data_IF_411100161410
#
_entry.id   IF_411100161410
#
_cell.length_a   1.000
_cell.length_b   1.000
_cell.length_c   1.000
_cell.angle_alpha   90.00
_cell.angle_beta   90.00
_cell.angle_gamma   90.00
#
_symmetry.space_group_name_H-M   'P 1'
#
loop_
_entity.id
_entity.type
_entity.pdbx_description
1 polymer ?
#
# COMPACT_ATOMS: atom_id res chain seq x y z
N UNK A 1 2.51 -10.68 -15.28
CA UNK A 1 2.81 -10.49 -13.70
C UNK A 1 2.87 -11.69 -13.05
N UNK A 2 3.68 -12.30 -12.07
CA UNK A 2 3.39 -13.41 -11.07
C UNK A 2 4.25 -12.68 -9.67
N UNK A 3 3.51 -12.50 -8.91
CA UNK A 3 3.47 -12.23 -7.30
C UNK A 3 3.98 -13.74 -6.52
N UNK A 4 4.93 -13.70 -5.89
CA UNK A 4 5.31 -15.09 -5.05
C UNK A 4 4.93 -14.71 -3.39
N UNK A 5 4.50 -15.09 -2.37
CA UNK A 5 4.33 -15.11 -1.19
C UNK A 5 5.82 -14.31 -1.24
N UNK A 6 5.80 -13.50 -0.21
CA UNK A 6 7.18 -13.05 1.08
C UNK A 6 7.72 -12.46 -0.10
N UNK A 7 7.39 -12.28 -1.66
CA UNK A 7 8.77 -12.01 -2.74
C UNK A 7 8.45 -10.22 -2.07
N UNK A 8 9.36 -9.29 -2.64
CA UNK A 8 9.52 -8.04 -3.03
C UNK A 8 9.66 -7.50 -4.36
N UNK A 9 8.46 -7.14 -5.05
CA UNK A 9 8.86 -6.51 -6.74
C UNK A 9 8.54 -5.51 -6.73
N UNK A 10 9.36 -4.49 -7.28
CA UNK A 10 9.07 -3.04 -8.02
C UNK A 10 9.04 -2.89 -9.31
N UNK A 11 7.14 -2.61 -9.65
CA UNK A 11 7.03 -2.01 -10.79
C UNK A 11 8.02 -0.93 -11.08
N UNK A 12 8.66 -0.77 -12.32
CA UNK A 12 8.84 0.69 -12.84
C UNK A 12 8.67 0.75 -14.29
N UNK A 13 8.28 2.23 -14.25
CA UNK A 13 8.52 2.82 -15.58
C UNK A 13 7.78 4.27 -15.09
N UNK A 14 8.33 5.15 -16.51
CA UNK A 14 8.28 6.66 -16.57
C UNK A 14 6.46 6.92 -16.05
N UNK A 15 6.06 7.62 -16.26
CA UNK A 15 5.00 8.83 -15.59
C UNK A 15 4.16 7.92 -17.00
N UNK A 16 2.15 8.31 -16.58
CA UNK A 16 1.56 7.59 -17.74
C UNK A 16 1.47 6.22 -18.25
N UNK A 17 2.84 5.38 -18.12
CA UNK A 17 2.74 3.75 -18.58
C UNK A 17 1.61 2.76 -17.86
N UNK A 18 0.74 3.77 -17.09
CA UNK A 18 -0.49 2.40 -16.74
C UNK A 18 -0.74 2.13 -15.01
N UNK A 19 0.97 2.14 -14.73
CA UNK A 19 1.29 1.89 -13.28
C UNK A 19 -0.17 1.85 -12.55
N UNK A 20 -0.95 3.21 -12.07
CA UNK A 20 -1.94 2.82 -11.17
C UNK A 20 -2.91 2.14 -11.34
N UNK A 21 -3.15 2.19 -12.64
CA UNK A 21 -4.20 1.45 -13.52
C UNK A 21 -3.97 -0.58 -13.54
N UNK A 22 -2.95 -0.50 -13.45
CA UNK A 22 -2.35 -1.93 -13.01
C UNK A 22 -2.65 -2.58 -11.71
N UNK A 23 -1.84 -1.72 -11.04
CA UNK A 23 -2.06 -1.64 -9.40
C UNK A 23 -3.55 -1.59 -9.08
N UNK A 24 -4.47 -0.99 -9.45
CA UNK A 24 -6.08 -0.60 -9.20
C UNK A 24 -6.32 -2.46 -9.84
N UNK A 25 -5.97 -2.99 -11.16
CA UNK A 25 -6.82 -3.69 -11.58
C UNK A 25 -6.40 -5.05 -10.94
N UNK A 26 -4.81 -5.56 -10.14
CA UNK A 26 -4.32 -6.30 -9.49
C UNK A 26 -5.09 -6.00 -8.04
N UNK A 27 -5.05 -5.02 -7.57
CA UNK A 27 -6.55 -4.78 -6.37
C UNK A 27 -7.63 -5.48 -6.46
N UNK A 28 -8.45 -5.47 -7.86
CA UNK A 28 -9.72 -6.06 -7.91
C UNK A 28 -10.80 -4.21 -7.84
N UNK A 29 -10.15 -3.05 -8.05
CA UNK A 29 -11.01 -1.89 -8.14
C UNK A 29 -11.31 -1.93 -9.57
N UNK A 30 -10.72 -2.29 -10.52
CA UNK A 30 -11.11 -2.65 -12.25
C UNK A 30 -11.09 -3.85 -12.55
N UNK A 31 -11.97 -3.97 -13.33
CA UNK A 31 -12.23 -5.25 -14.11
C UNK A 31 -10.97 -5.12 -15.61
N UNK A 32 -10.18 -5.87 -15.80
CA UNK A 32 -9.45 -5.72 -17.08
C UNK A 32 -10.50 -6.45 -18.16
N UNK A 33 -9.99 -5.76 -19.09
CA UNK A 33 -10.62 -5.57 -20.99
C UNK A 33 -10.13 -7.14 -21.21
N UNK A 34 -9.25 -7.93 -21.04
CA UNK A 34 -8.34 -9.25 -21.50
C UNK A 34 -7.69 -9.22 -20.56
N UNK A 35 -7.66 -10.98 -20.28
CA UNK A 35 -6.72 -11.83 -19.16
C UNK A 35 -7.50 -11.64 -17.84
N UNK A 36 -7.13 -12.02 -16.89
CA UNK A 36 -7.82 -12.32 -15.52
C UNK A 36 -6.88 -12.11 -14.33
N UNK A 37 -7.19 -11.59 -13.54
CA UNK A 37 -6.30 -11.26 -11.80
C UNK A 37 -6.93 -12.45 -10.88
N UNK A 38 -5.74 -13.45 -10.84
CA UNK A 38 -5.95 -14.80 -10.05
C UNK A 38 -5.23 -14.70 -8.71
N UNK A 39 -5.69 -14.47 -7.90
CA UNK A 39 -4.89 -14.87 -6.07
C UNK A 39 -4.99 -16.52 -6.33
N UNK A 40 -3.96 -16.61 -5.90
CA UNK A 40 -3.52 -18.42 -5.58
C UNK A 40 -4.20 -19.70 -6.45
N UNK A 41 -4.55 -18.59 -7.52
CA UNK A 41 -5.39 -19.78 -8.71
C UNK A 41 -6.82 -19.53 -8.82
N UNK A 42 -7.24 -18.67 -8.27
CA UNK A 42 -8.76 -18.40 -7.94
C UNK A 42 -9.04 -16.81 -8.50
N UNK A 43 -10.13 -16.37 -9.08
CA UNK A 43 -10.46 -14.75 -8.78
C UNK A 43 -10.36 -13.98 -7.58
N UNK A 44 -9.89 -12.88 -7.77
CA UNK A 44 -10.14 -12.32 -6.58
C UNK A 44 -11.77 -12.37 -5.63
N UNK A 45 -11.32 -12.21 -4.14
CA UNK A 45 -12.78 -12.69 -3.34
C UNK A 45 -13.42 -11.65 -3.60
N UNK A 46 -15.11 -11.36 -4.42
CA UNK A 46 -15.79 -10.54 -3.92
C UNK A 46 -16.31 -9.91 -2.97
N UNK A 47 -16.90 -10.59 -1.51
CA UNK A 47 -17.08 -10.03 -0.47
C UNK A 47 -15.80 -10.34 0.55
N UNK A 48 -16.26 -9.80 1.72
CA UNK A 48 -15.44 -9.86 3.09
C UNK A 48 -14.48 -8.96 2.74
N UNK A 49 -12.79 -8.72 3.09
CA UNK A 49 -11.30 -8.25 3.10
C UNK A 49 -11.00 -8.95 2.24
N UNK A 50 -10.70 -7.91 0.99
CA UNK A 50 -9.35 -8.66 0.18
C UNK A 50 -8.14 -9.06 0.35
N UNK A 51 -7.50 -10.01 0.36
CA UNK A 51 -6.16 -10.49 0.72
C UNK A 51 -4.86 -9.15 0.11
N UNK A 52 -5.51 -8.59 -1.52
CA UNK A 52 -4.91 -7.76 -2.03
C UNK A 52 -5.30 -6.56 -1.61
N UNK A 53 -4.06 -5.95 -0.82
CA UNK A 53 -4.61 -4.43 -0.35
C UNK A 53 -3.79 -3.26 -1.17
N UNK A 54 -4.14 -2.07 -1.33
CA UNK A 54 -3.72 -1.27 -2.01
C UNK A 54 -3.46 0.13 -1.43
N UNK A 55 -2.38 0.73 -1.22
CA UNK A 55 -2.27 1.75 -0.60
C UNK A 55 -1.71 2.89 -1.51
N UNK A 56 -2.57 3.90 -1.84
CA UNK A 56 -2.62 5.11 -2.77
C UNK A 56 -1.71 6.09 -2.71
N UNK A 57 -1.30 6.83 -3.68
CA UNK A 57 -0.52 7.54 -3.48
C UNK A 57 -0.93 9.11 -2.84
N UNK A 58 -2.39 9.31 -2.77
CA UNK A 58 -2.95 9.85 -2.44
C UNK A 58 -3.86 9.37 -1.07
N UNK A 59 -3.38 9.87 0.15
CA UNK A 59 -4.05 9.14 1.41
C UNK A 59 -5.15 10.38 1.47
N UNK A 60 -5.72 10.60 1.17
CA UNK A 60 -6.81 11.66 1.19
C UNK A 60 -7.96 11.49 0.70
N UNK A 61 -7.49 10.38 -0.83
CA UNK A 61 -8.99 9.78 -2.00
C UNK A 61 -9.46 8.24 -1.19
N UNK A 62 -8.45 7.61 -0.22
CA UNK A 62 -8.61 6.93 -0.01
C UNK A 62 -9.18 6.48 1.71
N UNK A 63 -9.65 7.44 2.24
CA UNK A 63 -10.30 7.73 3.73
C UNK A 63 -10.97 8.59 3.54
N UNK A 64 -12.25 8.17 4.12
CA UNK A 64 -13.63 8.96 4.43
C UNK A 64 -13.06 10.26 5.28
N UNK A 65 -13.33 11.30 4.71
CA UNK A 65 -13.14 12.66 5.19
C UNK A 65 -13.82 12.87 6.15
N UNK A 66 -14.74 12.58 6.22
CA UNK A 66 -15.84 12.56 7.31
C UNK A 66 -15.62 11.78 8.79
N UNK A 67 -14.75 10.85 8.63
CA UNK A 67 -14.69 10.09 9.52
C UNK A 67 -13.47 10.64 10.66
N UNK A 68 -13.33 10.54 11.85
CA UNK A 68 -12.27 10.90 12.79
C UNK A 68 -11.48 9.74 12.53
N UNK A 69 -9.98 9.74 12.89
CA UNK A 69 -8.89 9.09 12.15
C UNK A 69 -8.95 7.41 13.14
N UNK A 70 -9.27 7.64 14.70
CA UNK A 70 -9.81 6.49 14.96
C UNK A 70 -10.23 5.46 14.60
N UNK A 71 -11.68 5.76 13.76
CA UNK A 71 -12.51 4.98 13.38
C UNK A 71 -12.28 3.89 11.62
N UNK A 72 -11.22 4.95 11.46
CA UNK A 72 -10.26 4.47 9.79
C UNK A 72 -9.22 3.43 10.61
N UNK A 73 -8.79 3.36 11.65
CA UNK A 73 -8.26 2.14 12.29
C UNK A 73 -9.08 1.68 12.35
N UNK A 74 -10.35 1.51 13.03
CA UNK A 74 -11.03 0.42 13.33
C UNK A 74 -11.52 -0.63 12.47
N UNK A 75 -11.98 0.36 11.00
CA UNK A 75 -12.26 -0.61 10.15
C UNK A 75 -11.49 -1.87 9.40
N UNK A 76 -10.10 -1.42 10.03
CA UNK A 76 -9.48 -2.77 9.49
C UNK A 76 -8.86 -3.85 11.04
N UNK A 77 -9.29 -3.61 12.18
CA UNK A 77 -9.00 -4.12 13.03
C UNK A 77 -9.08 -3.94 14.09
N UNK A 78 -8.78 -4.17 15.80
CA UNK A 78 -8.33 -3.51 16.54
C UNK A 78 -7.04 -2.68 16.85
N UNK A 79 -7.49 -1.10 17.11
CA UNK A 79 -6.79 -0.67 17.44
C UNK A 79 -6.07 -0.69 18.53
N UNK A 80 -4.55 -0.55 18.80
CA UNK A 80 -3.85 -0.65 19.71
C UNK A 80 -3.00 -0.08 19.84
N UNK A 81 -2.08 0.21 21.07
CA UNK A 81 -1.20 0.81 21.05
C UNK A 81 0.09 0.65 20.38
N UNK A 82 0.58 -0.65 20.35
CA UNK A 82 1.43 -1.19 19.78
C UNK A 82 1.14 -0.89 18.12
N UNK A 83 0.13 -0.90 17.70
CA UNK A 83 0.10 -0.39 16.54
C UNK A 83 -0.07 0.88 15.79
N UNK A 84 -0.22 1.90 17.39
CA UNK A 84 0.09 3.30 17.01
C UNK A 84 1.64 3.45 16.82
N UNK A 85 2.47 3.30 18.01
CA UNK A 85 3.87 2.84 17.81
C UNK A 85 4.45 2.83 16.96
N UNK A 86 4.36 1.84 16.49
CA UNK A 86 5.02 1.11 14.90
C UNK A 86 4.95 1.77 13.82
N UNK A 87 3.87 2.10 13.41
CA UNK A 87 3.38 3.40 12.76
C UNK A 87 3.82 4.39 12.79
N UNK A 88 4.37 5.22 14.01
CA UNK A 88 4.81 6.39 14.48
C UNK A 88 3.28 7.42 14.22
N UNK A 89 1.87 7.20 14.76
CA UNK A 89 0.80 7.62 15.12
C UNK A 89 1.00 8.11 16.48
N UNK A 90 0.45 9.18 16.38
CA UNK A 90 0.37 9.86 17.78
C UNK A 90 -0.98 10.03 17.53
N UNK A 91 -1.20 9.32 19.00
CA UNK A 91 -2.77 9.14 19.96
C UNK A 91 -3.43 10.56 19.79
N UNK A 92 -2.84 11.77 20.02
CA UNK A 92 -3.32 13.50 19.56
C UNK A 92 -4.25 13.00 18.09
N UNK A 93 -4.04 12.16 17.22
CA UNK A 93 -4.35 12.56 15.90
C UNK A 93 -5.85 11.83 16.02
N UNK A 94 -6.08 10.66 16.42
CA UNK A 94 -6.94 9.51 17.01
C UNK A 94 -8.70 10.55 16.69
N UNK A 95 -8.59 11.85 17.35
CA UNK A 95 -9.85 12.43 16.93
C UNK A 95 -9.90 13.56 16.33
N UNK A 96 -9.08 13.55 15.20
CA UNK A 96 -8.76 14.06 14.25
C UNK A 96 -9.47 14.31 13.21
N UNK A 97 -9.92 14.95 12.22
CA UNK A 97 -10.73 14.66 10.69
C UNK A 97 -9.35 14.37 9.68
N UNK A 98 -9.08 13.64 8.34
CA UNK A 98 -8.36 13.77 7.48
C UNK A 98 -7.61 15.24 7.29
N UNK A 99 -8.63 16.17 6.90
CA UNK A 99 -7.71 17.31 6.43
C UNK A 99 -7.00 18.42 7.67
N UNK A 100 -6.98 17.69 8.44
CA UNK A 100 -6.46 17.70 10.06
C UNK A 100 -5.24 17.56 10.20
N UNK A 101 -4.31 16.80 8.90
CA UNK A 101 -3.52 15.83 8.83
C UNK A 101 -2.16 16.54 7.92
N UNK A 102 -1.58 16.29 7.79
CA UNK A 102 -0.24 16.08 6.57
C UNK A 102 -0.29 15.12 6.11
N UNK A 103 -0.07 15.82 4.40
CA UNK A 103 -0.39 14.07 3.53
C UNK A 103 0.77 12.89 4.51
N UNK A 104 1.80 13.45 4.79
CA UNK A 104 2.61 12.23 5.51
C UNK A 104 2.22 11.24 6.95
N UNK A 105 1.66 12.04 7.97
CA UNK A 105 0.56 12.03 8.83
C UNK A 105 -0.43 10.80 8.38
N UNK A 106 -0.86 11.55 7.21
CA UNK A 106 -2.48 10.72 6.92
C UNK A 106 -2.28 9.57 6.05
N UNK A 107 -0.77 9.12 5.40
CA UNK A 107 -0.74 8.32 4.66
C UNK A 107 0.24 7.15 5.94
N UNK A 108 0.39 7.41 7.30
CA UNK A 108 0.57 6.36 7.90
C UNK A 108 -0.65 5.49 8.70
N UNK A 109 -1.27 6.21 7.96
CA UNK A 109 -2.95 5.58 8.77
C UNK A 109 -3.34 4.57 7.37
N UNK A 110 -3.01 4.67 6.21
CA UNK A 110 -3.51 4.16 4.84
C UNK A 110 -2.60 2.81 5.28
N UNK A 111 -1.09 2.93 5.62
CA UNK A 111 -0.52 2.26 5.59
C UNK A 111 -1.03 1.14 6.73
N UNK A 112 -1.09 1.59 8.28
CA UNK A 112 -1.51 1.00 9.45
C UNK A 112 -2.90 0.09 8.49
N UNK A 113 -3.44 1.11 8.26
CA UNK A 113 -5.11 0.02 7.74
C UNK A 113 -4.79 -1.05 7.29
N UNK A 114 -4.16 -0.94 6.03
CA UNK A 114 -3.63 -1.91 4.68
C UNK A 114 -3.12 -2.69 5.50
N UNK A 115 -2.17 -2.86 6.56
CA UNK A 115 -1.38 -3.78 7.24
C UNK A 115 -2.18 -4.48 8.21
N UNK A 116 -3.04 -3.94 8.70
CA UNK A 116 -3.96 -4.34 9.78
C UNK A 116 -5.05 -5.56 9.45
N UNK A 117 -5.40 -5.11 8.18
CA UNK A 117 -6.72 -6.01 7.35
C UNK A 117 -6.68 -7.53 7.70
N UNK A 118 -4.80 -7.74 7.47
CA UNK A 118 -4.73 -9.12 7.37
C UNK A 118 -4.37 -9.25 5.75
N UNK A 119 -3.53 -8.55 5.40
CA UNK A 119 -3.07 -8.25 4.01
C UNK A 119 -2.26 -9.56 3.82
N UNK A 120 -2.03 -10.12 2.45
CA UNK A 120 -1.31 -11.23 1.89
C UNK A 120 -0.36 -10.17 0.78
N UNK A 121 -1.14 -9.83 0.22
CA UNK A 121 -0.04 -8.94 -0.99
C UNK A 121 -0.74 -7.73 -0.62
N UNK A 122 0.33 -6.74 -0.69
CA UNK A 122 0.52 -5.35 -0.50
C UNK A 122 0.83 -4.44 -2.20
N UNK A 123 0.11 -3.93 -2.26
CA UNK A 123 0.55 -3.07 -3.79
C UNK A 123 0.33 -1.49 -2.84
N UNK A 124 2.07 -1.30 -3.40
CA UNK A 124 2.16 0.14 -3.04
C UNK A 124 2.24 0.68 -4.51
N UNK A 125 1.39 1.64 -4.29
CA UNK A 125 1.19 2.81 -5.51
C UNK A 125 1.66 4.17 -5.13
N UNK A 126 2.81 4.68 -5.65
CA UNK A 126 3.88 5.73 -5.10
C UNK A 126 3.63 6.58 -3.56
N UNK A 127 3.39 5.31 -3.03
CA UNK A 127 2.92 5.79 -1.66
C UNK A 127 3.91 7.07 -0.59
N UNK A 128 5.34 7.32 -1.12
CA UNK A 128 6.50 7.95 -0.76
C UNK A 128 6.53 9.24 -1.42
N UNK A 129 5.77 9.57 -2.55
CA UNK A 129 6.89 10.57 -3.48
C UNK A 129 5.96 11.69 -3.32
N UNK A 130 5.33 12.33 -2.58
CA UNK A 130 4.86 13.63 -1.57
C UNK A 130 5.65 14.01 -0.39
N UNK A 131 6.71 12.87 0.00
CA UNK A 131 6.77 12.94 1.41
C UNK A 131 8.54 13.29 1.33
N UNK A 132 8.89 13.78 2.59
CA UNK A 132 9.88 13.83 2.71
C UNK A 132 11.45 12.74 3.11
N UNK A 133 11.86 13.18 2.78
CA UNK A 133 12.90 11.70 2.78
C UNK A 133 13.17 10.45 3.97
N UNK A 134 13.14 11.63 5.36
CA UNK A 134 13.41 11.14 6.23
C UNK A 134 11.67 10.39 6.92
N UNK A 135 10.54 10.77 6.48
CA UNK A 135 9.11 10.21 6.55
C UNK A 135 9.19 9.05 5.55
N UNK A 136 9.44 9.05 4.51
CA UNK A 136 9.79 7.91 3.36
C UNK A 136 10.42 7.34 4.03
N UNK A 137 11.54 7.25 4.16
CA UNK A 137 12.48 5.96 5.06
C UNK A 137 11.60 5.36 5.98
N UNK A 138 10.81 6.32 6.62
CA UNK A 138 10.08 5.50 8.06
C UNK A 138 8.88 4.50 7.55
N UNK A 139 7.90 5.45 6.56
CA UNK A 139 7.64 4.43 6.13
C UNK A 139 7.46 2.58 5.59
N UNK A 140 8.40 3.38 4.17
CA UNK A 140 9.22 2.16 4.07
C UNK A 140 9.63 0.81 4.96
N UNK A 141 10.58 1.72 5.77
CA UNK A 141 11.18 0.45 7.16
C UNK A 141 9.87 -0.11 7.47
N UNK A 142 8.95 0.54 8.30
CA UNK A 142 7.66 -0.16 8.63
C UNK A 142 7.16 -1.66 7.75
N UNK A 143 6.78 -0.97 6.62
CA UNK A 143 6.33 -1.97 5.74
C UNK A 143 7.07 -2.68 5.55
N UNK A 144 8.20 -3.03 5.05
CA UNK A 144 9.33 -3.72 5.33
C UNK A 144 9.48 -4.86 6.15
N UNK A 145 9.44 -4.22 7.26
CA UNK A 145 9.32 -5.15 8.58
C UNK A 145 8.23 -5.69 8.64
N UNK A 146 6.71 -5.14 8.59
CA UNK A 146 5.89 -5.77 8.92
C UNK A 146 5.76 -7.22 7.19
N UNK A 147 5.61 -6.88 6.68
CA UNK A 147 5.94 -7.73 5.35
C UNK A 147 7.15 -8.92 5.71
N UNK A 148 7.82 -9.01 6.21
CA UNK A 148 8.73 -9.72 6.61
C UNK A 148 8.01 -10.92 7.74
N UNK A 149 7.94 -10.05 8.91
CA UNK A 149 7.12 -10.31 9.77
C UNK A 149 6.10 -11.56 9.74
N UNK A 150 5.17 -11.32 8.32
CA UNK A 150 3.82 -12.22 7.84
C UNK A 150 3.84 -12.72 7.05
N UNK A 151 5.40 -12.64 5.95
CA UNK A 151 5.45 -13.71 4.97
C UNK A 151 4.42 -12.91 3.73
N UNK A 152 4.52 -11.84 3.71
CA UNK A 152 3.77 -10.76 2.63
C UNK A 152 4.44 -10.48 2.05
N UNK A 153 4.11 -10.66 0.20
CA UNK A 153 4.50 -9.81 -0.60
C UNK A 153 4.41 -8.52 -0.73
N UNK A 154 5.61 -7.83 -1.44
CA UNK A 154 5.59 -6.52 -1.98
C UNK A 154 5.05 -6.20 -3.56
N UNK A 155 4.09 -5.74 -4.01
CA UNK A 155 4.53 -4.82 -4.94
C UNK A 155 4.87 -3.34 -4.81
N UNK A 156 5.72 -2.50 -5.26
CA UNK A 156 5.72 -1.29 -5.31
C UNK A 156 6.00 -0.72 -6.28
N UNK A 157 4.98 0.25 -6.73
CA UNK A 157 4.75 0.72 -8.28
C UNK A 157 5.60 2.04 -7.70
N UNK A 158 6.65 2.60 -8.47
CA UNK A 158 7.36 3.56 -8.47
C UNK A 158 8.26 3.82 -9.76
N UNK A 159 8.32 5.13 -9.87
CA UNK A 159 9.30 5.89 -11.07
C UNK A 159 10.90 6.66 -10.65
N UNK A 160 10.92 6.00 -9.35
CA UNK A 160 12.21 6.02 -8.57
C UNK A 160 13.06 5.15 -8.58
N UNK A 161 14.36 5.05 -9.62
CA UNK A 161 14.76 3.54 -9.53
C UNK A 161 15.81 3.41 -8.34
N UNK A 162 16.41 4.44 -8.00
CA UNK A 162 17.08 4.34 -6.50
C UNK A 162 16.16 3.68 -5.21
N UNK A 163 14.96 4.19 -5.09
CA UNK A 163 13.97 3.23 -4.73
C UNK A 163 14.05 1.91 -4.75
N UNK A 164 13.61 1.98 -5.77
CA UNK A 164 12.63 0.15 -6.70
C UNK A 164 14.43 -0.21 -6.10
N UNK A 165 15.21 -0.29 -6.20
CA UNK A 165 16.86 -1.35 -5.90
C UNK A 165 16.75 -1.48 -4.16
N UNK A 166 16.41 0.01 -3.62
CA UNK A 166 16.60 -0.78 -2.15
C UNK A 166 15.59 -1.28 -1.56
N UNK A 167 14.27 -1.10 -1.92
CA UNK A 167 13.03 -1.75 -1.63
C UNK A 167 13.07 -3.40 -2.30
N UNK A 168 13.19 -3.47 -3.18
CA UNK A 168 12.66 -4.99 -4.19
C UNK A 168 14.06 -5.53 -4.31
N UNK A 169 13.17 -7.22 -4.02
CA UNK A 169 14.59 -8.26 -4.48
C UNK A 169 14.57 -8.26 -5.97
N UNK A 170 13.16 -7.91 -7.12
CA UNK A 170 13.17 -8.16 -8.72
C UNK A 170 12.10 -6.56 -8.84
N UNK A 171 13.36 -6.23 -10.24
CA UNK A 171 12.58 -4.74 -10.40
C UNK A 171 12.16 -5.35 -12.06
N UNK A 172 10.55 -4.96 -12.65
CA UNK A 172 9.94 -5.27 -13.00
C UNK A 172 10.14 -3.89 -14.34
N UNK A 173 10.33 -3.86 -15.40
CA UNK A 173 10.55 -2.76 -16.35
C UNK A 173 9.59 -2.76 -17.07
N UNK A 174 8.26 -2.01 -17.21
CA UNK A 174 6.76 -1.80 -17.67
C UNK A 174 7.30 -1.70 -19.37
N UNK A 175 8.25 -0.56 -19.53
CA UNK A 175 8.90 -0.07 -20.69
C UNK A 175 9.22 -1.26 -21.48
N UNK A 176 10.00 -2.35 -21.02
CA UNK A 176 10.67 -3.15 -21.44
C UNK A 176 9.69 -4.47 -21.99
N UNK A 177 8.39 -4.96 -21.71
CA UNK A 177 7.78 -5.50 -21.86
C UNK A 177 6.65 -5.41 -22.74
N UNK A 178 6.79 -4.39 -23.68
CA UNK A 178 5.77 -3.92 -24.64
C UNK A 178 6.68 -4.38 -25.95
#
# INVERSE_FOLDING_TARGET
LKLERGARTALFAPSGYGKTTLAMLLAGYLQPTAGEVLLDGAPLPKTGVCPVQLICQHPEKAINPRWRLARVLEESGALSDSVLDAFGIERAWLTRYPRELSGGELQRFCVARALMSGAQYLICDEISTMLDVITQAQIWNTVLAEAEKRNMAILAVTHNRNLAERIADEIVDLAKIS
#
